data_IF_379589882327
#
_entry.id   IF_379589882327
#
_cell.length_a   1.000
_cell.length_b   1.000
_cell.length_c   1.000
_cell.angle_alpha   90.00
_cell.angle_beta   90.00
_cell.angle_gamma   90.00
#
_symmetry.space_group_name_H-M   'P 1'
#
loop_
_entity.id
_entity.type
_entity.pdbx_description
1 polymer ?
#
# COMPACT_ATOMS: atom_id res chain seq x y z
N UNK A 1 35.82 9.40 -20.97
CA UNK A 1 34.78 8.32 -20.62
C UNK A 1 34.74 7.94 -21.92
N UNK A 2 34.97 6.76 -22.31
CA UNK A 2 33.68 6.07 -23.51
C UNK A 2 32.77 6.12 -23.18
N UNK A 3 32.05 6.09 -24.56
CA UNK A 3 30.80 5.75 -24.79
C UNK A 3 30.55 4.36 -24.12
N UNK A 4 31.35 2.73 -24.49
CA UNK A 4 31.35 2.00 -23.81
C UNK A 4 31.23 2.12 -22.06
N UNK A 5 32.20 2.86 -22.04
CA UNK A 5 31.95 2.67 -20.30
C UNK A 5 30.51 3.63 -19.62
N UNK A 6 30.09 4.13 -20.16
CA UNK A 6 28.90 5.05 -20.17
C UNK A 6 27.66 4.18 -19.83
N UNK A 7 27.55 2.86 -21.22
CA UNK A 7 27.00 2.22 -21.19
C UNK A 7 26.98 1.15 -20.01
N UNK A 8 28.02 0.88 -19.90
CA UNK A 8 28.43 -0.16 -18.76
C UNK A 8 27.80 0.35 -17.36
N UNK A 9 27.93 1.58 -16.97
CA UNK A 9 27.67 1.79 -15.73
C UNK A 9 26.00 1.99 -15.88
N UNK A 10 25.33 2.62 -17.18
CA UNK A 10 23.48 2.85 -16.86
C UNK A 10 23.46 0.97 -17.20
N UNK A 11 23.22 -0.15 -17.79
CA UNK A 11 23.22 -1.49 -17.24
C UNK A 11 23.31 -1.93 -15.78
N UNK A 12 24.60 -1.12 -15.38
CA UNK A 12 24.61 -1.76 -13.56
C UNK A 12 23.43 -1.18 -12.69
N UNK A 13 23.88 0.18 -13.00
CA UNK A 13 22.39 1.15 -12.50
C UNK A 13 20.63 0.54 -12.50
N UNK A 14 20.56 0.65 -13.69
CA UNK A 14 19.33 -0.57 -13.63
C UNK A 14 19.28 -2.29 -13.00
N UNK A 15 20.64 -2.68 -13.46
CA UNK A 15 20.32 -4.07 -12.64
C UNK A 15 20.42 -3.75 -11.14
N UNK A 16 21.14 -2.44 -10.60
CA UNK A 16 21.10 -2.49 -9.19
C UNK A 16 19.21 -2.21 -9.07
N UNK A 17 18.50 -1.23 -9.45
CA UNK A 17 16.98 -1.15 -9.53
C UNK A 17 15.99 -2.25 -9.65
N UNK A 18 16.24 -2.85 -10.60
CA UNK A 18 15.81 -4.15 -10.58
C UNK A 18 15.69 -4.88 -9.45
N UNK A 19 16.97 -5.53 -8.85
CA UNK A 19 17.15 -6.19 -7.73
C UNK A 19 16.42 -5.37 -6.86
N UNK A 20 16.08 -3.98 -6.61
CA UNK A 20 15.35 -3.52 -5.42
C UNK A 20 13.98 -3.78 -5.71
N UNK A 21 13.66 -3.57 -7.27
CA UNK A 21 12.12 -4.04 -7.36
C UNK A 21 11.86 -5.39 -6.99
N UNK A 22 12.58 -6.15 -7.19
CA UNK A 22 12.52 -7.41 -6.42
C UNK A 22 12.35 -7.83 -5.23
N UNK A 23 13.13 -7.00 -4.68
CA UNK A 23 13.13 -7.22 -2.91
C UNK A 23 11.99 -6.80 -2.22
N UNK A 24 11.65 -5.53 -2.91
CA UNK A 24 10.41 -4.84 -2.81
C UNK A 24 9.26 -5.91 -2.80
N UNK A 25 8.96 -6.56 -3.80
CA UNK A 25 8.41 -7.32 -4.08
C UNK A 25 7.98 -8.61 -3.40
N UNK A 26 8.86 -8.86 -2.90
CA UNK A 26 9.25 -9.64 -1.97
C UNK A 26 8.55 -9.69 -0.50
N UNK A 27 8.68 -8.47 -0.21
CA UNK A 27 9.05 -8.15 0.96
C UNK A 27 7.42 -8.00 1.10
N UNK A 28 6.01 -7.01 -0.03
CA UNK A 28 5.16 -7.14 -0.43
C UNK A 28 4.50 -8.31 -0.11
N UNK A 29 5.29 -9.66 -0.70
CA UNK A 29 4.24 -11.05 -1.09
C UNK A 29 4.34 -11.72 0.38
N UNK A 30 5.44 -11.45 1.08
CA UNK A 30 5.57 -11.81 2.92
C UNK A 30 4.44 -11.05 4.19
N UNK A 31 4.21 -9.53 3.52
CA UNK A 31 3.65 -8.86 4.65
C UNK A 31 2.09 -9.11 3.89
N UNK A 32 1.49 -9.65 2.65
CA UNK A 32 0.63 -10.21 2.16
C UNK A 32 -0.02 -11.33 2.59
N UNK A 33 1.08 -12.10 3.26
CA UNK A 33 0.69 -13.70 3.46
C UNK A 33 0.71 -13.54 4.99
N UNK A 34 1.60 -12.72 5.69
CA UNK A 34 0.79 -12.56 6.95
C UNK A 34 -0.34 -12.02 6.89
N UNK A 35 -0.55 -10.71 7.00
CA UNK A 35 -1.77 -9.92 6.77
C UNK A 35 -3.13 -10.50 6.30
N UNK A 36 -2.72 -12.05 5.48
CA UNK A 36 -4.02 -12.80 5.08
C UNK A 36 -4.21 -13.83 6.08
N UNK A 37 -3.24 -14.59 6.91
CA UNK A 37 -3.15 -15.48 7.15
C UNK A 37 -3.11 -15.33 8.91
N UNK A 38 -2.48 -14.10 9.85
CA UNK A 38 -2.26 -13.86 11.22
C UNK A 38 -3.34 -13.22 11.53
N UNK A 39 -4.58 -12.62 10.54
CA UNK A 39 -5.29 -11.73 11.21
C UNK A 39 -6.96 -12.12 10.50
N UNK A 40 -7.85 -12.10 11.54
CA UNK A 40 -9.12 -12.63 11.11
C UNK A 40 -9.76 -11.34 9.62
N UNK A 41 -9.43 -10.28 9.89
CA UNK A 41 -9.53 -9.35 8.66
C UNK A 41 -8.26 -9.12 8.48
N UNK A 42 -7.98 -8.23 7.06
CA UNK A 42 -6.83 -7.45 6.52
C UNK A 42 -6.53 -6.29 7.07
N UNK A 43 -5.25 -6.08 7.71
CA UNK A 43 -5.50 -4.61 8.43
C UNK A 43 -5.79 -3.58 7.87
N UNK A 44 -6.10 -2.77 8.35
CA UNK A 44 -6.05 -1.13 7.91
C UNK A 44 -4.81 -0.72 7.64
N UNK A 45 -3.82 0.44 6.76
CA UNK A 45 -2.90 1.11 7.21
C UNK A 45 -2.88 2.13 7.83
N UNK A 46 -4.14 2.57 8.37
CA UNK A 46 -3.91 3.69 8.98
C UNK A 46 -4.77 3.50 10.01
N UNK A 47 -4.29 3.43 11.64
CA UNK A 47 -4.80 2.92 12.70
C UNK A 47 -5.12 4.26 13.06
N UNK A 48 -5.94 4.77 12.05
CA UNK A 48 -6.73 6.50 12.74
C UNK A 48 -7.10 6.58 14.26
N UNK A 49 -7.02 7.42 14.65
CA UNK A 49 -8.10 7.28 16.08
C UNK A 49 -9.73 7.93 15.52
N UNK A 50 -10.35 6.68 15.82
CA UNK A 50 -11.30 6.62 15.45
C UNK A 50 -11.94 5.24 14.58
N UNK A 51 -11.67 4.38 15.33
CA UNK A 51 -12.49 2.85 15.08
C UNK A 51 -13.86 3.20 15.01
N UNK A 52 -14.73 2.74 14.20
CA UNK A 52 -16.38 2.69 14.26
C UNK A 52 -17.04 2.35 15.60
N UNK A 53 -16.21 2.12 15.96
CA UNK A 53 -16.69 1.68 17.69
C UNK A 53 -16.84 2.78 18.44
N UNK A 54 -16.44 4.12 18.31
CA UNK A 54 -16.02 5.26 19.19
C UNK A 54 -17.31 6.51 18.50
N UNK A 55 -17.45 7.23 19.01
CA UNK A 55 -18.07 8.33 18.39
C UNK A 55 -17.26 9.53 18.73
N UNK A 56 -16.94 10.69 17.84
CA UNK A 56 -17.41 10.79 16.39
C UNK A 56 -16.96 9.46 15.27
N UNK A 57 -18.04 8.85 14.62
CA UNK A 57 -17.11 7.86 13.74
C UNK A 57 -16.30 8.83 12.37
N UNK A 58 -15.33 7.63 12.31
CA UNK A 58 -14.46 8.19 11.14
C UNK A 58 -15.05 8.47 10.06
N UNK A 59 -14.65 10.09 9.65
CA UNK A 59 -15.36 9.56 8.05
C UNK A 59 -16.79 10.62 7.99
N UNK A 60 -17.27 10.63 9.55
CA UNK A 60 -18.88 11.20 9.90
C UNK A 60 -18.24 12.65 9.62
N UNK A 61 -19.03 13.59 9.18
CA UNK A 61 -18.57 15.43 10.15
C UNK A 61 -18.57 15.46 11.25
N UNK A 62 -17.73 16.65 12.05
CA UNK A 62 -18.16 16.66 13.32
C UNK A 62 -19.48 17.29 13.95
N UNK A 63 -20.00 16.47 14.92
CA UNK A 63 -21.38 17.14 15.29
C UNK A 63 -21.59 18.84 14.94
N UNK A 64 -22.49 19.31 15.01
CA UNK A 64 -22.65 20.86 14.99
C UNK A 64 -22.72 21.51 16.51
N UNK A 65 -22.50 22.83 16.69
CA UNK A 65 -21.95 22.87 17.82
C UNK A 65 -23.36 24.13 17.74
N UNK A 66 -24.23 24.35 18.78
CA UNK A 66 -25.38 24.87 18.72
C UNK A 66 -25.15 26.34 19.11
N UNK A 67 -25.59 27.21 19.59
CA UNK A 67 -25.41 28.61 19.73
C UNK A 67 -24.80 28.56 20.99
N UNK A 68 -25.02 28.03 21.96
CA UNK A 68 -24.53 27.90 23.32
C UNK A 68 -23.61 27.22 23.18
N UNK A 69 -22.49 26.56 22.09
CA UNK A 69 -21.48 25.82 22.50
C UNK A 69 -21.64 24.09 22.44
N UNK A 70 -23.33 23.67 23.03
CA UNK A 70 -23.96 22.36 23.27
C UNK A 70 -23.06 21.65 21.71
N UNK A 71 -23.40 20.76 21.91
CA UNK A 71 -22.99 19.44 20.66
C UNK A 71 -24.07 19.22 20.60
N UNK A 72 -24.78 19.38 19.16
CA UNK A 72 -26.08 18.62 18.65
C UNK A 72 -25.75 17.17 18.30
N UNK A 73 -26.11 16.58 19.69
CA UNK A 73 -26.08 14.77 19.70
C UNK A 73 -27.21 14.35 18.32
N UNK A 74 -26.29 13.59 17.15
CA UNK A 74 -27.26 13.32 16.33
C UNK A 74 -28.31 12.24 16.74
N UNK A 75 -29.81 11.66 16.68
CA UNK A 75 -30.31 10.97 16.87
C UNK A 75 -29.99 9.33 17.04
N UNK A 76 -31.05 8.64 17.72
CA UNK A 76 -30.48 7.18 17.50
C UNK A 76 -30.14 6.42 16.40
N UNK A 77 -31.19 6.89 15.52
CA UNK A 77 -31.30 6.35 14.20
C UNK A 77 -29.78 7.12 13.07
N UNK A 78 -29.83 8.12 13.43
CA UNK A 78 -28.73 8.79 12.48
C UNK A 78 -26.93 8.12 13.21
N UNK A 79 -27.11 7.87 14.20
CA UNK A 79 -25.78 7.18 14.59
C UNK A 79 -25.67 5.03 13.93
N UNK A 80 -26.95 5.05 14.04
CA UNK A 80 -26.64 3.75 13.66
C UNK A 80 -26.54 3.90 12.50
N UNK A 81 -27.51 4.77 11.36
CA UNK A 81 -26.84 5.00 10.22
C UNK A 81 -24.82 5.33 9.64
N UNK A 82 -24.39 5.97 10.68
CA UNK A 82 -22.95 6.49 10.46
C UNK A 82 -22.29 5.34 10.91
N UNK A 83 -22.91 4.57 11.67
CA UNK A 83 -22.25 3.19 12.35
C UNK A 83 -21.76 2.12 11.03
N UNK A 84 -23.13 2.07 10.27
CA UNK A 84 -23.20 1.38 8.78
C UNK A 84 -22.29 1.56 7.99
N UNK A 85 -22.81 2.89 7.54
CA UNK A 85 -21.58 3.73 7.12
C UNK A 85 -20.29 3.51 6.68
N UNK A 86 -19.57 3.60 8.37
CA UNK A 86 -18.39 3.65 8.70
C UNK A 86 -17.80 2.44 8.69
N UNK A 87 -18.79 1.34 9.26
CA UNK A 87 -18.24 -0.33 8.85
C UNK A 87 -18.23 -1.02 7.23
N UNK A 88 -19.06 0.00 6.56
CA UNK A 88 -18.88 -0.61 5.27
C UNK A 88 -17.58 -0.06 4.45
N UNK A 89 -17.01 1.28 4.72
CA UNK A 89 -15.93 1.95 4.39
C UNK A 89 -15.13 1.38 4.93
N UNK A 90 -14.80 0.22 6.28
CA UNK A 90 -13.73 0.23 6.56
C UNK A 90 -13.47 -1.15 5.69
N UNK A 91 -14.30 -2.10 5.54
CA UNK A 91 -14.59 -3.14 4.89
C UNK A 91 -14.26 -2.79 3.30
N UNK A 92 -14.64 -1.85 2.46
CA UNK A 92 -14.34 -1.73 0.95
C UNK A 92 -12.64 -1.34 1.24
N UNK A 93 -12.32 -0.20 2.12
CA UNK A 93 -10.75 -0.07 2.79
C UNK A 93 -9.93 -1.21 2.81
N UNK A 94 -10.25 -2.54 3.71
CA UNK A 94 -9.69 -3.41 3.92
C UNK A 94 -9.53 -4.14 2.08
N UNK A 95 -10.57 -4.21 1.31
CA UNK A 95 -10.78 -4.94 0.27
C UNK A 95 -9.48 -4.24 -0.71
N UNK A 96 -9.55 -3.47 -0.68
CA UNK A 96 -8.37 -2.24 -1.71
C UNK A 96 -7.11 -2.39 -1.02
N UNK A 97 -6.86 -2.22 0.02
CA UNK A 97 -5.35 -2.56 0.65
C UNK A 97 -5.05 -3.61 0.02
N UNK A 98 -6.14 -4.92 0.22
CA UNK A 98 -5.56 -6.30 0.10
C UNK A 98 -5.31 -6.36 -1.79
N UNK A 99 -6.14 -5.80 -2.24
CA UNK A 99 -5.47 -5.86 -3.90
C UNK A 99 -4.47 -5.17 -4.38
N UNK A 100 -4.44 -4.21 -3.31
CA UNK A 100 -3.38 -2.80 -3.86
C UNK A 100 -1.79 -3.79 -3.36
N UNK A 101 -1.94 -4.45 -2.14
CA UNK A 101 -0.50 -5.32 -1.86
C UNK A 101 -0.22 -6.05 -2.68
N UNK A 102 -1.50 -7.05 -3.53
CA UNK A 102 -1.33 -7.93 -4.26
C UNK A 102 -0.62 -7.79 -5.38
N UNK A 103 -1.28 -6.90 -5.70
CA UNK A 103 -0.86 -5.83 -7.11
C UNK A 103 0.68 -5.49 -7.27
N UNK A 104 1.18 -4.57 -5.81
CA UNK A 104 2.43 -4.60 -5.83
C UNK A 104 3.29 -5.52 -5.65
N UNK A 105 3.10 -6.63 -4.92
CA UNK A 105 4.44 -7.83 -4.93
C UNK A 105 3.98 -8.33 -5.83
N UNK A 106 3.04 -8.30 -7.14
CA UNK A 106 3.20 -8.79 -8.49
C UNK A 106 4.26 -7.97 -9.15
N UNK A 107 3.66 -6.88 -9.54
CA UNK A 107 4.02 -5.72 -10.24
C UNK A 107 5.55 -5.92 -9.95
N UNK A 108 6.51 -5.05 -8.91
CA UNK A 108 7.50 -5.17 -8.47
C UNK A 108 8.59 -6.47 -8.65
N UNK A 109 7.67 -7.43 -8.42
CA UNK A 109 8.70 -8.36 -8.22
C UNK A 109 8.47 -9.27 -9.83
N UNK A 110 7.69 -9.00 -11.04
CA UNK A 110 7.93 -9.20 -12.44
C UNK A 110 8.38 -8.52 -13.31
N UNK A 111 8.38 -6.67 -12.70
CA UNK A 111 9.54 -6.08 -13.07
C UNK A 111 10.48 -5.89 -13.43
N UNK A 112 10.71 -6.64 -11.69
CA UNK A 112 12.33 -6.42 -11.52
C UNK A 112 12.69 -7.82 -12.37
N UNK A 113 11.94 -9.22 -12.16
CA UNK A 113 12.94 -10.36 -12.55
C UNK A 113 13.22 -10.21 -14.39
N UNK A 114 11.97 -9.34 -14.99
CA UNK A 114 12.74 -8.79 -16.24
C UNK A 114 13.05 -7.80 -16.92
N UNK A 115 13.60 -6.89 -15.46
CA UNK A 115 14.59 -6.22 -15.94
C UNK A 115 15.85 -6.57 -15.40
N UNK A 116 16.54 -6.92 -14.39
CA UNK A 116 17.04 -8.18 -14.01
C UNK A 116 17.73 -8.87 -14.87
N UNK A 117 16.91 -9.51 -15.64
CA UNK A 117 17.31 -10.73 -15.87
C UNK A 117 18.11 -10.10 -17.59
N UNK A 118 17.44 -9.32 -18.14
CA UNK A 118 17.93 -8.16 -19.33
C UNK A 118 19.30 -7.66 -19.23
N UNK A 119 19.28 -6.58 -18.17
CA UNK A 119 20.17 -5.41 -17.93
C UNK A 119 21.14 -6.28 -17.72
N UNK A 120 21.24 -7.18 -16.26
CA UNK A 120 22.42 -7.72 -15.67
C UNK A 120 23.35 -8.64 -16.68
N UNK A 121 22.86 -9.55 -17.53
CA UNK A 121 23.38 -10.13 -18.75
C UNK A 121 24.27 -8.90 -19.49
N UNK A 122 24.10 -7.87 -19.91
CA UNK A 122 24.52 -7.06 -20.86
C UNK A 122 25.31 -6.42 -20.03
N UNK A 123 24.91 -6.10 -18.72
CA UNK A 123 26.29 -5.35 -18.31
C UNK A 123 27.30 -6.37 -18.01
N UNK A 124 27.62 -7.28 -18.00
CA UNK A 124 28.15 -8.41 -17.37
C UNK A 124 29.25 -8.82 -19.06
N UNK A 125 28.46 -8.86 -19.94
CA UNK A 125 28.89 -8.95 -21.27
C UNK A 125 29.82 -7.71 -21.88
N UNK A 126 29.83 -6.82 -21.95
CA UNK A 126 30.38 -5.31 -22.11
C UNK A 126 31.40 -4.98 -21.00
N UNK A 127 31.50 -5.08 -19.36
CA UNK A 127 32.32 -5.34 -18.94
C UNK A 127 33.47 -6.34 -19.12
N UNK A 128 33.65 -7.25 -19.89
CA UNK A 128 34.36 -8.51 -20.09
C UNK A 128 35.27 -7.84 -21.23
N UNK A 129 34.79 -7.29 -22.37
CA UNK A 129 34.94 -7.01 -23.36
C UNK A 129 35.43 -5.33 -23.83
#
# INVERSE_FOLDING_TARGET
MSGKTIATIYFYIISAASLALIVIGIFNAVNFGINSTQYDKYPLRYNAPGNCESYPYKGAPYPAMDVRGEVSTPSADELDKQKKACLTQEEFDRKQHKIDDIKNSITFTLVGIILFGIHFPMARSKSNS
#
